data_IF_372009862843
#
_entry.id   IF_372009862843
#
_cell.length_a   1.000
_cell.length_b   1.000
_cell.length_c   1.000
_cell.angle_alpha   90.00
_cell.angle_beta   90.00
_cell.angle_gamma   90.00
#
_symmetry.space_group_name_H-M   'P 1'
#
loop_
_entity.id
_entity.type
_entity.pdbx_description
1 polymer ?
#
# COMPACT_ATOMS: atom_id res chain seq x y z
N UNK A 1 12.31 10.31 -7.63
CA UNK A 1 11.06 11.84 -7.64
C UNK A 1 9.97 10.94 -9.02
N UNK A 2 8.82 10.75 -8.54
CA UNK A 2 8.04 10.01 -9.30
C UNK A 2 7.37 11.25 -10.07
N UNK A 3 7.70 11.01 -11.46
CA UNK A 3 7.08 12.02 -12.26
C UNK A 3 5.59 11.93 -12.64
N UNK A 4 4.70 11.72 -11.71
CA UNK A 4 2.85 11.85 -12.15
C UNK A 4 2.49 12.87 -12.24
N UNK A 5 1.69 13.20 -13.78
CA UNK A 5 0.97 14.27 -14.04
C UNK A 5 0.43 14.47 -12.41
N UNK A 6 0.02 15.77 -12.71
CA UNK A 6 -1.02 16.20 -11.20
C UNK A 6 -2.83 15.48 -11.69
N UNK A 7 -3.23 14.75 -11.32
CA UNK A 7 -4.31 13.64 -11.35
C UNK A 7 -6.03 15.02 -11.14
N UNK A 8 -5.94 14.73 -12.16
CA UNK A 8 -7.96 15.52 -12.68
C UNK A 8 -8.51 14.72 -11.69
N UNK A 9 -9.26 14.80 -10.99
CA UNK A 9 -10.14 13.94 -10.21
C UNK A 9 -11.21 14.93 -10.15
N UNK A 10 -12.78 14.70 -10.21
CA UNK A 10 -14.21 14.92 -9.64
C UNK A 10 -13.73 14.67 -7.97
N UNK A 11 -14.62 15.19 -7.28
CA UNK A 11 -15.21 15.09 -5.93
C UNK A 11 -15.08 13.76 -5.39
N UNK A 12 -15.97 13.03 -5.91
CA UNK A 12 -16.86 11.88 -6.01
C UNK A 12 -15.13 10.86 -6.21
N UNK A 13 -14.47 10.71 -6.91
CA UNK A 13 -13.30 10.15 -7.40
C UNK A 13 -12.23 10.59 -6.24
N UNK A 14 -12.19 11.60 -5.57
CA UNK A 14 -11.21 12.35 -4.79
C UNK A 14 -11.35 11.69 -3.00
N UNK A 15 -12.79 11.17 -3.18
CA UNK A 15 -13.48 10.46 -1.64
C UNK A 15 -12.95 9.22 -1.88
N UNK A 16 -13.27 8.63 -3.37
CA UNK A 16 -12.82 6.91 -3.41
C UNK A 16 -11.48 7.03 -2.94
N UNK A 17 -10.28 7.90 -3.57
CA UNK A 17 -9.12 7.88 -3.16
C UNK A 17 -8.74 7.81 -1.88
N UNK A 18 -9.68 8.75 -1.13
CA UNK A 18 -8.86 8.89 0.50
C UNK A 18 -10.08 7.70 1.11
N UNK A 19 -11.14 7.21 0.93
CA UNK A 19 -11.15 6.21 1.71
C UNK A 19 -10.63 5.21 1.05
N UNK A 20 -9.82 4.80 0.35
CA UNK A 20 -8.73 3.48 -0.25
C UNK A 20 -7.64 3.68 0.48
N UNK A 21 -6.84 4.96 0.69
CA UNK A 21 -5.32 5.19 1.19
C UNK A 21 -5.92 5.50 2.97
N UNK A 22 -7.39 5.80 3.57
CA UNK A 22 -7.68 5.56 4.86
C UNK A 22 -7.77 3.66 5.68
N UNK A 23 -8.16 2.99 4.67
CA UNK A 23 -8.45 1.71 4.95
C UNK A 23 -7.36 0.84 4.74
N UNK A 24 -6.00 1.46 3.73
CA UNK A 24 -4.95 0.43 4.09
C UNK A 24 -3.86 1.62 5.06
N UNK A 25 -3.66 2.65 5.58
CA UNK A 25 -3.24 3.20 6.62
C UNK A 25 -2.53 2.91 7.81
N UNK A 26 -3.66 1.50 7.90
CA UNK A 26 -2.96 1.00 9.48
C UNK A 26 -2.62 -0.45 8.85
N UNK A 27 -2.82 -0.84 7.62
CA UNK A 27 -2.37 -1.81 6.62
C UNK A 27 -0.67 -2.00 6.37
N UNK A 28 0.64 -1.56 7.27
CA UNK A 28 2.06 -2.00 6.87
C UNK A 28 2.00 -2.55 5.50
N UNK A 29 2.88 -2.40 5.10
CA UNK A 29 3.54 -3.27 3.87
C UNK A 29 4.43 -4.31 4.39
N UNK A 30 3.43 -5.61 4.31
CA UNK A 30 3.89 -6.79 5.14
C UNK A 30 5.08 -7.11 4.32
N UNK A 31 6.16 -7.12 4.54
CA UNK A 31 7.18 -8.00 4.05
C UNK A 31 7.09 -8.73 4.95
N UNK A 32 6.78 -10.00 5.18
CA UNK A 32 6.81 -11.27 5.80
C UNK A 32 8.98 -11.38 5.78
N UNK A 33 9.57 -10.64 6.19
CA UNK A 33 10.86 -11.03 6.21
C UNK A 33 11.34 -12.65 5.80
N UNK A 34 12.23 -12.13 4.61
CA UNK A 34 12.35 -13.66 4.01
C UNK A 34 13.00 -14.20 5.53
N UNK A 35 12.45 -15.98 5.92
CA UNK A 35 13.18 -16.39 6.93
C UNK A 35 14.62 -16.40 6.45
N UNK A 36 15.54 -16.13 7.32
CA UNK A 36 17.23 -16.13 7.28
C UNK A 36 17.83 -14.83 7.19
N UNK A 37 17.08 -13.59 6.92
CA UNK A 37 18.10 -12.29 7.43
C UNK A 37 18.09 -11.99 9.07
N UNK A 38 19.48 -11.15 9.26
CA UNK A 38 19.69 -10.84 10.22
C UNK A 38 18.99 -9.85 10.97
N UNK A 39 17.85 -9.29 10.42
CA UNK A 39 16.57 -7.79 10.88
C UNK A 39 15.38 -9.52 11.31
N UNK A 40 15.83 -10.42 11.03
CA UNK A 40 14.31 -11.18 11.30
C UNK A 40 14.71 -11.58 12.54
N UNK A 41 15.98 -12.19 12.88
CA UNK A 41 16.26 -12.25 13.94
C UNK A 41 16.79 -11.19 15.05
N UNK A 42 16.60 -10.21 14.62
CA UNK A 42 16.38 -9.12 16.00
C UNK A 42 15.02 -8.99 16.10
N UNK A 43 14.62 -8.76 14.88
CA UNK A 43 12.50 -8.53 15.06
C UNK A 43 11.81 -9.30 16.39
N UNK A 44 12.48 -11.02 16.09
CA UNK A 44 11.74 -11.71 16.82
C UNK A 44 12.20 -12.00 18.19
N UNK A 45 13.53 -11.28 18.53
CA UNK A 45 14.15 -10.57 20.18
C UNK A 45 13.42 -9.32 20.82
N UNK A 46 13.02 -8.62 19.48
CA UNK A 46 11.79 -7.27 20.02
C UNK A 46 10.93 -7.68 20.21
N UNK A 47 10.10 -8.85 19.51
CA UNK A 47 8.83 -9.57 19.67
C UNK A 47 8.36 -10.22 20.97
N UNK A 48 9.95 -10.76 21.54
CA UNK A 48 9.81 -11.44 22.72
C UNK A 48 10.09 -10.60 23.98
N UNK A 49 10.50 -9.04 23.92
CA UNK A 49 10.63 -8.50 25.19
C UNK A 49 9.32 -7.88 25.19
N UNK A 50 8.66 -7.42 24.16
CA UNK A 50 7.66 -6.61 24.52
C UNK A 50 6.07 -6.96 24.13
N UNK A 51 5.89 -8.65 23.73
CA UNK A 51 5.07 -9.18 23.52
C UNK A 51 4.60 -9.08 21.74
N UNK A 52 4.43 -9.95 21.08
CA UNK A 52 4.03 -9.64 19.91
C UNK A 52 3.57 -8.17 19.24
N UNK A 53 3.68 -7.62 18.51
CA UNK A 53 3.26 -6.20 18.22
C UNK A 53 2.07 -6.87 17.22
N UNK A 54 1.49 -7.88 17.29
CA UNK A 54 0.26 -7.83 16.85
C UNK A 54 -0.71 -6.67 16.87
N UNK A 55 -0.17 -5.58 16.69
CA UNK A 55 -1.02 -4.62 15.83
C UNK A 55 -2.09 -5.46 15.14
N UNK A 56 -3.14 -5.75 15.76
CA UNK A 56 -4.42 -6.73 14.94
C UNK A 56 -4.15 -5.86 13.44
N UNK A 57 -3.92 -6.82 12.56
CA UNK A 57 -4.22 -6.31 11.13
C UNK A 57 -5.26 -6.35 11.33
N UNK A 58 -6.05 -5.48 11.04
CA UNK A 58 -7.16 -5.29 10.72
C UNK A 58 -7.45 -5.93 9.49
N UNK A 59 -8.33 -6.73 9.09
CA UNK A 59 -8.47 -7.89 8.30
C UNK A 59 -8.97 -6.82 7.27
N UNK A 60 -7.60 -6.60 6.31
CA UNK A 60 -8.19 -5.60 5.07
C UNK A 60 -9.21 -5.94 4.11
N UNK A 61 -10.42 -5.47 3.91
CA UNK A 61 -11.23 -5.89 3.08
C UNK A 61 -10.50 -6.10 1.71
N UNK A 62 -10.86 -7.28 1.10
CA UNK A 62 -10.37 -7.98 -0.41
C UNK A 62 -9.83 -7.49 -1.13
N UNK A 63 -10.65 -6.32 -1.18
CA UNK A 63 -11.09 -5.25 -2.29
C UNK A 63 -10.09 -4.20 -2.40
N UNK A 64 -9.01 -3.92 -1.38
CA UNK A 64 -8.72 -3.10 -0.74
C UNK A 64 -7.17 -3.43 -0.50
N UNK A 65 -6.95 -4.87 -1.15
CA UNK A 65 -5.59 -5.70 -0.51
C UNK A 65 -4.40 -5.50 -2.18
N UNK A 66 -5.44 -5.01 -3.51
CA UNK A 66 -4.49 -4.78 -4.48
C UNK A 66 -4.26 -2.96 -4.47
N UNK A 67 -4.55 -2.61 -3.50
CA UNK A 67 -4.48 -1.41 -3.61
C UNK A 67 -2.68 -0.52 -2.63
N UNK A 68 -3.87 -2.11 -1.50
CA UNK A 68 -2.04 -2.01 -0.39
C UNK A 68 -0.69 -2.29 -1.37
N UNK A 69 -0.94 -3.30 -1.84
CA UNK A 69 0.10 -3.97 -2.87
C UNK A 69 0.59 -3.18 -3.58
N UNK A 70 -0.38 -2.25 -4.45
CA UNK A 70 0.38 -1.06 -5.35
C UNK A 70 1.36 0.01 -4.66
N UNK A 71 1.18 0.27 -3.78
CA UNK A 71 1.34 1.54 -2.68
C UNK A 71 2.90 0.54 -2.32
N UNK A 72 2.92 -0.21 -1.85
CA UNK A 72 4.08 -1.38 -1.44
C UNK A 72 4.95 -1.21 -2.38
N UNK A 73 4.74 -1.55 -3.32
CA UNK A 73 5.40 -1.67 -4.91
C UNK A 73 5.94 -0.56 -4.86
N UNK A 74 5.37 0.88 -5.40
CA UNK A 74 5.14 1.86 -5.91
C UNK A 74 6.14 2.88 -4.84
N UNK A 75 6.17 2.22 -3.48
CA UNK A 75 6.81 3.26 -2.32
C UNK A 75 8.41 2.31 -2.34
N UNK A 76 8.18 1.13 -2.64
CA UNK A 76 9.36 0.11 -2.42
C UNK A 76 10.97 0.26 -3.81
N UNK A 77 9.91 1.14 -4.40
CA UNK A 77 10.57 0.87 -5.79
C UNK A 77 11.12 2.37 -6.55
N UNK A 78 10.07 3.73 -5.81
CA UNK A 78 9.72 4.66 -6.27
C UNK A 78 9.40 5.16 -7.55
N UNK A 79 8.59 4.35 -8.48
CA UNK A 79 8.48 4.67 -9.59
C UNK A 79 7.01 3.54 -9.75
N UNK A 80 6.14 4.14 -10.91
CA UNK A 80 4.65 2.94 -10.70
C UNK A 80 5.07 1.91 -11.01
N UNK A 81 3.99 1.04 -10.01
CA UNK A 81 4.47 -0.70 -10.31
C UNK A 81 3.34 -1.08 -11.38
N UNK A 82 3.77 -1.17 -12.81
CA UNK A 82 2.27 -1.17 -13.67
C UNK A 82 1.51 -2.59 -13.80
N UNK A 83 2.09 -3.23 -12.83
CA UNK A 83 1.89 -5.03 -13.38
C UNK A 83 0.33 -4.99 -11.69
N UNK A 84 0.25 -3.94 -10.65
CA UNK A 84 -0.44 -3.75 -9.66
C UNK A 84 -1.50 -2.24 -9.89
N UNK A 85 -0.73 -1.60 -10.94
CA UNK A 85 -2.22 -0.64 -11.50
C UNK A 85 -2.77 -1.41 -12.33
N UNK A 86 -2.44 -2.17 -13.18
CA UNK A 86 -3.61 -2.45 -14.09
C UNK A 86 -4.09 -3.93 -13.36
N UNK A 87 -3.88 -4.36 -12.13
CA UNK A 87 -5.28 -4.82 -11.44
C UNK A 87 -6.10 -3.69 -10.76
N UNK A 88 -5.65 -2.51 -10.56
CA UNK A 88 -6.06 -1.45 -9.94
C UNK A 88 -7.38 -1.14 -11.14
N UNK A 89 -6.47 -1.01 -12.36
CA UNK A 89 -7.65 -0.93 -13.71
C UNK A 89 -8.72 -1.47 -13.76
N UNK A 90 -8.32 -2.92 -13.41
CA UNK A 90 -9.26 -4.09 -13.54
C UNK A 90 -10.19 -4.25 -12.53
N UNK A 91 -10.03 -3.48 -11.40
CA UNK A 91 -11.34 -2.87 -10.56
C UNK A 91 -11.91 -2.28 -10.55
N UNK A 92 -11.55 -1.23 -11.92
CA UNK A 92 -12.76 0.17 -12.32
C UNK A 92 -11.86 1.50 -11.62
N UNK A 93 -10.41 1.67 -10.82
CA UNK A 93 -10.14 2.71 -10.98
C UNK A 93 -9.71 3.38 -12.28
N UNK A 94 -10.00 4.76 -12.61
CA UNK A 94 -9.77 5.69 -13.23
C UNK A 94 -7.93 5.49 -13.85
N UNK A 95 -7.10 5.71 -14.17
CA UNK A 95 -6.39 6.34 -14.82
C UNK A 95 -5.88 7.63 -13.66
N UNK A 96 -6.24 8.47 -13.62
CA UNK A 96 -6.22 9.57 -12.69
C UNK A 96 -6.25 9.04 -11.09
N UNK A 97 -7.59 8.54 -10.32
CA UNK A 97 -7.40 7.70 -9.26
C UNK A 97 -5.76 6.60 -8.75
N UNK A 98 -5.66 6.34 -10.25
CA UNK A 98 -4.52 5.50 -9.92
C UNK A 98 -2.93 6.48 -9.84
N UNK A 99 -2.98 7.78 -10.34
CA UNK A 99 -1.92 8.30 -10.19
C UNK A 99 -1.96 9.36 -9.00
N UNK A 100 -3.15 9.75 -8.44
CA UNK A 100 -3.32 9.60 -7.57
C UNK A 100 -3.06 9.18 -6.00
N UNK A 101 -3.20 8.01 -5.91
CA UNK A 101 -2.66 6.88 -4.91
C UNK A 101 -1.36 6.68 -5.16
N UNK A 102 -0.42 6.60 -6.32
CA UNK A 102 1.03 6.41 -6.52
C UNK A 102 1.40 8.18 -6.18
N UNK A 103 0.73 9.42 -5.94
CA UNK A 103 1.50 10.43 -5.75
C UNK A 103 1.07 10.62 -4.10
N UNK A 104 0.29 10.17 -3.72
CA UNK A 104 -0.15 10.43 -2.49
C UNK A 104 0.41 9.65 -1.14
N UNK A 105 0.52 8.11 -1.91
CA UNK A 105 1.04 6.83 -0.86
C UNK A 105 2.09 6.38 -1.00
N UNK A 106 3.44 7.14 -1.69
CA UNK A 106 4.68 7.19 -1.85
C UNK A 106 5.57 7.54 -0.78
#
# INVERSE_FOLDING_TARGET
MLTIATPRLSLAEWRDVQAALSAVADCGCGQPAAAGSLRARIAHAVDALVGPNRQAQVALPDRFVPVRDFLCATGRTGRIAPAHAATLAAQGYSPAQIDALALLGA
#
